data_IF_508311703486
#
_entry.id   IF_508311703486
#
_cell.length_a   1.000
_cell.length_b   1.000
_cell.length_c   1.000
_cell.angle_alpha   90.00
_cell.angle_beta   90.00
_cell.angle_gamma   90.00
#
_symmetry.space_group_name_H-M   'P 1'
#
loop_
_entity.id
_entity.type
_entity.pdbx_description
1 polymer ?
#
# COMPACT_ATOMS: atom_id res chain seq x y z
N UNK A 1 -17.36 -3.41 -4.98
CA UNK A 1 -16.82 -2.69 -3.88
C UNK A 1 -17.53 -2.86 -2.36
N UNK A 2 -19.05 -3.29 -2.66
CA UNK A 2 -19.61 -3.32 -1.40
C UNK A 2 -18.97 -4.64 -0.43
N UNK A 3 -18.95 -5.93 -0.82
CA UNK A 3 -18.17 -6.53 -0.42
C UNK A 3 -17.06 -6.52 0.66
N UNK A 4 -16.03 -5.60 -0.26
CA UNK A 4 -14.83 -5.06 0.57
C UNK A 4 -15.37 -4.21 1.35
N UNK A 5 -15.76 -3.57 1.48
CA UNK A 5 -16.22 -2.21 2.37
C UNK A 5 -16.85 -3.01 3.74
N UNK A 6 -17.91 -4.18 3.51
CA UNK A 6 -18.44 -4.63 4.28
C UNK A 6 -17.37 -6.10 5.26
N UNK A 7 -16.71 -6.38 4.65
CA UNK A 7 -15.27 -6.86 5.35
C UNK A 7 -14.13 -5.86 6.11
N UNK A 8 -14.30 -4.70 5.76
CA UNK A 8 -13.34 -4.22 6.42
C UNK A 8 -14.06 -3.90 7.48
N UNK A 9 -15.06 -3.38 7.32
CA UNK A 9 -16.12 -3.18 9.02
C UNK A 9 -16.54 -4.11 9.53
N UNK A 10 -16.50 -5.41 9.09
CA UNK A 10 -16.17 -6.72 10.41
C UNK A 10 -14.94 -6.69 10.90
N UNK A 11 -13.67 -6.65 10.58
CA UNK A 11 -12.27 -6.61 10.30
C UNK A 11 -12.14 -5.66 11.87
N UNK A 12 -12.74 -4.18 11.42
CA UNK A 12 -13.00 -3.24 12.62
C UNK A 12 -13.83 -3.81 13.97
N UNK A 13 -14.64 -4.46 13.76
CA UNK A 13 -15.49 -4.59 14.53
C UNK A 13 -15.30 -5.70 15.50
N UNK A 14 -13.89 -7.09 15.22
CA UNK A 14 -13.11 -8.01 15.35
C UNK A 14 -12.33 -7.19 16.24
N UNK A 15 -11.69 -6.00 15.85
CA UNK A 15 -10.74 -5.55 16.63
C UNK A 15 -10.59 -5.00 17.35
N UNK A 16 -12.10 -4.12 17.54
CA UNK A 16 -12.61 -3.19 18.73
C UNK A 16 -13.79 -3.86 19.62
N UNK A 17 -14.06 -5.37 19.32
CA UNK A 17 -15.01 -5.88 19.92
C UNK A 17 -16.35 -5.00 19.71
N UNK A 18 -16.19 -4.94 18.85
CA UNK A 18 -17.93 -3.90 18.34
C UNK A 18 -18.48 -5.09 17.54
N UNK A 19 -19.89 -4.32 16.75
CA UNK A 19 -20.55 -5.20 16.34
C UNK A 19 -21.32 -4.05 15.26
N UNK A 20 -20.92 -4.80 13.68
CA UNK A 20 -21.43 -3.89 12.24
C UNK A 20 -22.79 -4.54 12.49
N UNK A 21 -23.62 -3.24 12.24
CA UNK A 21 -24.95 -2.40 12.02
C UNK A 21 -25.41 -3.01 10.54
N UNK A 22 -25.90 -3.88 10.41
CA UNK A 22 -26.69 -4.28 8.67
C UNK A 22 -27.83 -4.83 8.87
N UNK A 23 -28.29 -4.33 7.83
CA UNK A 23 -30.30 -4.64 7.27
C UNK A 23 -30.09 -6.25 7.49
N UNK A 24 -29.11 -6.96 6.65
CA UNK A 24 -28.72 -8.33 5.93
C UNK A 24 -28.35 -8.88 7.49
N UNK A 25 -27.73 -8.48 8.83
CA UNK A 25 -27.82 -9.16 9.68
C UNK A 25 -29.00 -8.90 10.89
N UNK A 26 -30.03 -8.33 10.29
CA UNK A 26 -31.36 -8.03 11.19
C UNK A 26 -31.26 -6.78 11.79
N UNK A 27 -30.31 -5.88 12.17
CA UNK A 27 -29.87 -5.11 12.76
C UNK A 27 -29.68 -3.52 11.74
N UNK A 28 -30.80 -2.76 12.76
CA UNK A 28 -31.17 -1.04 12.03
C UNK A 28 -30.33 -0.13 13.36
N UNK A 29 -29.85 0.42 12.66
CA UNK A 29 -29.29 1.62 13.28
C UNK A 29 -30.53 2.67 15.08
N UNK A 30 -31.81 2.70 14.14
CA UNK A 30 -32.47 2.59 15.60
C UNK A 30 -32.23 1.69 17.08
N UNK A 31 -31.65 0.43 16.41
CA UNK A 31 -32.31 -0.68 17.93
C UNK A 31 -30.19 -0.44 18.07
N UNK A 32 -29.39 0.38 17.90
CA UNK A 32 -27.89 0.15 18.35
C UNK A 32 -27.83 1.08 19.46
N UNK A 33 -27.47 -0.12 20.29
CA UNK A 33 -26.93 0.24 21.96
C UNK A 33 -25.35 0.23 22.82
N UNK A 34 -25.28 1.10 23.53
CA UNK A 34 -23.60 1.22 23.95
C UNK A 34 -22.81 -0.32 23.92
N UNK A 35 -23.61 -1.25 24.23
CA UNK A 35 -22.91 -2.36 24.02
C UNK A 35 -22.07 -3.24 22.50
N UNK A 36 -23.01 -2.44 21.77
CA UNK A 36 -22.80 -2.87 20.52
C UNK A 36 -21.08 -2.17 19.74
N UNK A 37 -21.25 -0.60 20.69
CA UNK A 37 -19.91 0.05 20.06
C UNK A 37 -18.22 -0.49 20.40
N UNK A 38 -17.75 -0.69 19.55
CA UNK A 38 -16.38 -1.21 19.79
C UNK A 38 -15.46 -0.29 20.76
N UNK A 39 -14.58 -0.78 21.58
CA UNK A 39 -13.50 -0.22 22.34
C UNK A 39 -12.34 -0.06 21.43
N UNK A 40 -11.55 1.15 21.96
CA UNK A 40 -10.19 1.31 21.06
C UNK A 40 -9.06 2.93 22.28
N UNK A 41 -8.12 1.75 22.28
CA UNK A 41 -7.17 3.22 23.09
C UNK A 41 -6.92 4.66 22.78
N UNK A 42 -7.09 4.46 21.26
CA UNK A 42 -7.18 5.85 20.32
C UNK A 42 -7.67 5.05 19.16
N UNK A 43 -8.66 6.67 18.49
CA UNK A 43 -8.83 6.51 17.41
C UNK A 43 -8.46 8.02 16.54
N UNK A 44 -8.19 8.10 15.36
CA UNK A 44 -7.24 9.15 14.84
C UNK A 44 -8.45 9.34 13.22
N UNK A 45 -9.41 10.15 12.77
CA UNK A 45 -10.06 10.07 11.81
C UNK A 45 -9.81 11.51 11.19
N UNK A 46 -9.66 11.30 10.16
CA UNK A 46 -9.18 12.52 9.07
C UNK A 46 -10.13 12.41 7.91
N UNK A 47 -10.21 13.21 6.37
CA UNK A 47 -11.25 12.72 5.20
C UNK A 47 -10.41 11.98 4.63
N UNK A 48 -9.52 11.05 4.56
CA UNK A 48 -8.91 10.40 3.81
C UNK A 48 -8.43 9.26 4.83
N UNK A 49 -8.38 8.90 5.81
CA UNK A 49 -7.78 7.66 6.91
C UNK A 49 -8.48 8.32 7.95
N UNK A 50 -8.98 6.57 8.38
CA UNK A 50 -9.15 6.31 10.31
C UNK A 50 -8.01 4.96 10.44
N UNK A 51 -7.54 5.90 11.77
CA UNK A 51 -6.29 5.16 12.12
C UNK A 51 -6.84 4.18 13.30
N UNK A 52 -6.95 3.14 14.06
CA UNK A 52 -7.87 2.68 15.74
C UNK A 52 -6.39 2.13 15.97
N UNK A 53 -5.97 2.55 17.00
CA UNK A 53 -4.66 1.82 17.96
C UNK A 53 -5.23 1.26 19.49
N UNK A 54 -4.93 0.14 19.39
CA UNK A 54 -4.73 -1.13 20.28
C UNK A 54 -6.51 -1.00 20.83
N UNK A 55 -7.06 -1.57 19.62
CA UNK A 55 -8.88 -2.16 19.58
C UNK A 55 -8.78 -2.77 20.79
N UNK A 56 -10.03 -3.40 21.76
CA UNK A 56 -10.04 -3.93 22.59
C UNK A 56 -10.69 -5.37 22.44
N UNK A 57 -10.50 -5.43 21.16
CA UNK A 57 -11.46 -6.72 20.52
C UNK A 57 -10.58 -8.24 21.18
N UNK A 58 -11.89 -9.32 21.55
CA UNK A 58 -11.09 -10.50 21.85
C UNK A 58 -9.76 -11.05 20.39
N UNK A 59 -8.92 -11.41 21.45
CA UNK A 59 -7.46 -11.67 20.86
C UNK A 59 -7.73 -13.46 20.35
N UNK A 60 -8.64 -14.32 20.78
CA UNK A 60 -8.94 -15.66 20.15
C UNK A 60 -9.75 -14.96 18.98
N UNK A 61 -10.85 -14.56 18.64
CA UNK A 61 -11.53 -13.63 17.56
C UNK A 61 -10.33 -12.64 16.51
N UNK A 62 -9.35 -12.31 17.09
CA UNK A 62 -8.76 -11.79 16.05
C UNK A 62 -7.66 -12.54 15.57
N UNK A 63 -7.15 -13.60 16.57
CA UNK A 63 -6.56 -14.72 15.80
C UNK A 63 -7.30 -15.62 14.60
N UNK A 64 -8.53 -16.10 14.81
CA UNK A 64 -9.55 -16.69 14.01
C UNK A 64 -9.56 -15.82 12.68
N UNK A 65 -9.81 -14.34 12.83
CA UNK A 65 -10.36 -13.88 11.43
C UNK A 65 -8.80 -13.55 10.67
N UNK A 66 -7.98 -13.27 11.19
CA UNK A 66 -6.34 -13.61 10.49
C UNK A 66 -6.18 -14.94 9.84
N UNK A 67 -6.45 -16.08 10.67
CA UNK A 67 -6.86 -17.71 9.48
C UNK A 67 -7.62 -17.42 8.50
N UNK A 68 -8.54 -16.85 8.93
CA UNK A 68 -9.75 -17.27 7.54
C UNK A 68 -9.22 -15.89 6.61
N UNK A 69 -8.79 -14.70 6.80
CA UNK A 69 -7.69 -13.88 5.89
C UNK A 69 -7.23 -14.87 5.11
N UNK A 70 -6.05 -15.29 5.87
CA UNK A 70 -4.87 -16.07 5.38
C UNK A 70 -5.36 -17.15 4.75
N UNK A 71 -6.52 -18.62 4.47
CA UNK A 71 -7.05 -18.71 3.73
C UNK A 71 -7.88 -19.07 2.64
N UNK A 72 -8.32 -17.18 2.96
CA UNK A 72 -8.54 -16.72 1.54
C UNK A 72 -7.64 -16.56 0.61
N UNK A 73 -6.43 -16.41 1.39
CA UNK A 73 -5.67 -15.55 0.34
C UNK A 73 -4.52 -17.00 -0.19
N UNK A 74 -5.14 -18.25 0.16
CA UNK A 74 -4.51 -19.36 -0.36
C UNK A 74 -5.22 -19.95 -1.32
N UNK A 75 -7.05 -19.79 -1.25
CA UNK A 75 -7.74 -20.47 -2.10
C UNK A 75 -8.18 -19.45 -3.24
N UNK A 76 -7.55 -18.26 -3.24
CA UNK A 76 -8.38 -16.80 -4.33
C UNK A 76 -7.31 -16.86 -5.80
N UNK A 77 -7.91 -17.19 -6.57
CA UNK A 77 -7.47 -17.10 -8.15
C UNK A 77 -6.75 -16.10 -8.57
N UNK A 78 -7.81 -14.69 -7.73
CA UNK A 78 -7.24 -13.53 -8.65
C UNK A 78 -6.44 -12.90 -8.08
N UNK A 79 -5.60 -11.94 -8.44
CA UNK A 79 -4.53 -11.53 -8.48
C UNK A 79 -5.19 -10.09 -7.51
N UNK A 80 -5.90 -9.28 -7.80
CA UNK A 80 -6.80 -8.48 -6.97
C UNK A 80 -7.55 -8.89 -6.01
N UNK A 81 -8.16 -9.80 -5.85
CA UNK A 81 -8.46 -10.26 -4.52
C UNK A 81 -7.54 -10.55 -3.78
N UNK A 82 -6.47 -12.00 -3.84
CA UNK A 82 -5.13 -11.56 -3.21
C UNK A 82 -3.78 -10.48 -3.40
N UNK A 83 -4.88 -9.27 -3.45
CA UNK A 83 -3.90 -8.13 -2.93
C UNK A 83 -5.04 -7.10 -1.70
N UNK A 84 -6.35 -7.47 -2.20
CA UNK A 84 -7.20 -6.92 -1.18
C UNK A 84 -7.20 -7.63 -0.15
N UNK A 85 -6.99 -9.07 0.19
CA UNK A 85 -7.04 -9.49 1.25
C UNK A 85 -5.66 -9.48 2.01
N UNK A 86 -4.40 -9.53 1.28
CA UNK A 86 -3.30 -8.99 1.63
C UNK A 86 -3.05 -7.68 2.78
N UNK A 87 -3.70 -6.65 1.92
CA UNK A 87 -4.24 -5.45 2.46
C UNK A 87 -4.50 -5.26 3.94
N UNK A 88 -5.72 -6.29 3.85
CA UNK A 88 -6.50 -6.52 5.20
C UNK A 88 -5.55 -7.27 6.04
N UNK A 89 -5.12 -8.61 5.99
CA UNK A 89 -3.97 -9.17 6.75
C UNK A 89 -3.27 -8.22 7.67
N UNK A 90 -2.52 -7.41 6.64
CA UNK A 90 -1.72 -6.40 7.46
C UNK A 90 -2.33 -5.41 8.56
N UNK A 91 -3.16 -4.86 7.83
CA UNK A 91 -3.93 -4.39 8.96
C UNK A 91 -4.37 -4.74 10.59
N UNK A 92 -5.00 -6.44 10.47
CA UNK A 92 -5.60 -7.25 11.28
C UNK A 92 -3.94 -7.85 12.10
N UNK A 93 -2.90 -7.97 11.69
CA UNK A 93 -1.74 -8.65 11.91
C UNK A 93 -0.43 -7.40 12.65
N UNK A 94 -0.33 -6.59 11.80
CA UNK A 94 0.72 -5.81 11.57
C UNK A 94 0.86 -4.66 12.94
N UNK A 95 -0.30 -3.92 13.81
CA UNK A 95 -0.32 -3.30 14.50
C UNK A 95 -0.19 -1.67 13.75
N UNK A 96 -0.11 -0.85 14.06
CA UNK A 96 0.01 0.36 14.12
C UNK A 96 1.59 1.22 14.28
N UNK A 97 2.56 1.83 13.64
CA UNK A 97 3.26 2.33 14.02
C UNK A 97 3.21 3.85 13.94
N UNK A 98 3.06 4.47 14.43
CA UNK A 98 3.33 6.17 14.71
C UNK A 98 4.45 6.64 14.40
N UNK A 99 5.09 7.34 13.76
CA UNK A 99 6.22 8.48 13.39
C UNK A 99 6.05 9.39 13.78
N UNK A 100 6.42 10.36 15.07
CA UNK A 100 6.05 11.43 15.07
C UNK A 100 7.51 12.47 14.42
N UNK A 101 6.43 13.50 13.71
CA UNK A 101 7.70 14.60 13.34
C UNK A 101 7.77 15.76 13.71
N UNK A 102 8.54 16.07 14.31
CA UNK A 102 8.47 17.68 14.07
C UNK A 102 10.28 18.26 13.88
N UNK A 103 10.00 19.35 13.81
CA UNK A 103 11.08 20.68 13.54
C UNK A 103 10.87 21.77 14.14
N UNK A 104 11.48 23.13 13.91
CA UNK A 104 11.81 24.55 14.71
C UNK A 104 10.79 25.06 14.27
N UNK A 105 10.46 24.66 13.03
CA UNK A 105 9.32 25.62 12.22
C UNK A 105 8.03 24.79 11.57
N UNK A 106 7.22 25.63 11.20
CA UNK A 106 6.02 24.59 10.59
C UNK A 106 6.23 24.28 9.09
N UNK A 107 7.11 25.14 8.38
CA UNK A 107 7.55 24.95 7.10
C UNK A 107 8.56 23.65 6.70
N UNK A 108 9.48 23.69 8.01
CA UNK A 108 10.28 22.25 7.90
C UNK A 108 9.80 21.23 8.02
N UNK A 109 8.53 21.66 9.04
CA UNK A 109 8.21 20.06 9.82
C UNK A 109 7.14 19.68 8.17
N UNK A 110 6.61 20.20 7.93
CA UNK A 110 5.95 20.12 6.76
C UNK A 110 6.53 19.37 5.39
N UNK A 111 8.00 19.81 5.57
CA UNK A 111 9.08 18.78 4.20
C UNK A 111 9.00 17.86 4.99
N UNK A 112 9.50 17.53 6.30
CA UNK A 112 10.23 16.51 6.95
C UNK A 112 8.83 15.39 6.43
N UNK A 113 7.90 15.89 7.19
CA UNK A 113 6.98 15.20 6.45
C UNK A 113 6.20 14.33 5.33
N UNK A 114 6.27 15.61 4.90
CA UNK A 114 6.35 14.67 3.22
C UNK A 114 7.35 13.97 2.60
N UNK A 115 8.95 13.94 3.04
CA UNK A 115 9.49 13.88 2.84
C UNK A 115 9.52 11.63 3.53
N UNK A 116 9.28 11.61 4.79
CA UNK A 116 8.27 10.65 5.11
C UNK A 116 7.43 9.95 4.42
N UNK A 117 6.69 10.74 4.27
CA UNK A 117 5.57 10.26 3.52
C UNK A 117 5.84 9.57 2.24
N UNK A 118 6.50 10.27 1.28
CA UNK A 118 7.55 9.64 -0.08
C UNK A 118 8.42 8.32 -0.03
N UNK A 119 9.07 8.60 1.47
CA UNK A 119 9.53 7.17 2.08
C UNK A 119 9.07 5.92 2.17
N UNK A 120 7.99 6.05 2.58
CA UNK A 120 6.66 5.24 2.97
C UNK A 120 5.91 4.82 1.57
N UNK A 121 6.14 5.47 0.70
CA UNK A 121 5.24 5.17 -0.61
C UNK A 121 6.54 4.22 -1.43
N UNK A 122 7.34 4.78 -0.92
CA UNK A 122 8.60 4.20 -1.73
C UNK A 122 9.04 2.91 -1.20
N UNK A 123 9.17 2.55 -0.15
CA UNK A 123 9.28 1.22 0.80
C UNK A 123 7.85 0.40 0.36
N UNK A 124 6.20 0.95 0.48
CA UNK A 124 5.22 0.21 0.26
C UNK A 124 5.60 -0.68 -1.36
N UNK A 125 5.90 -0.02 -2.39
CA UNK A 125 6.02 -0.31 -3.49
C UNK A 125 7.41 -1.26 -3.47
N UNK A 126 8.21 -0.75 -3.17
CA UNK A 126 9.13 -1.66 -2.78
C UNK A 126 9.21 -3.27 -2.33
N UNK A 127 8.18 -3.42 -1.33
CA UNK A 127 7.90 -4.89 -1.03
C UNK A 127 6.87 -5.40 -1.89
N UNK A 128 6.55 -4.34 -2.65
CA UNK A 128 5.24 -5.25 -3.35
C UNK A 128 5.63 -5.38 -4.97
N UNK A 129 6.42 -4.63 -5.39
CA UNK A 129 7.29 -4.96 -6.64
C UNK A 129 8.24 -5.22 -6.87
N UNK A 130 9.36 -5.50 -5.94
CA UNK A 130 10.82 -5.22 -5.42
C UNK A 130 11.34 -4.24 -6.13
N UNK A 131 13.27 -4.03 -6.15
CA UNK A 131 13.45 -3.19 -6.49
C UNK A 131 14.81 -3.08 -7.79
N UNK A 132 15.00 -2.40 -8.48
CA UNK A 132 15.80 -2.11 -9.63
C UNK A 132 17.17 -1.16 -9.35
N UNK A 133 18.33 -1.31 -10.09
CA UNK A 133 19.45 -0.47 -9.53
C UNK A 133 19.00 1.03 -9.99
N UNK A 134 18.98 2.23 -9.14
CA UNK A 134 18.97 3.19 -9.15
C UNK A 134 19.93 4.04 -10.05
N UNK A 135 19.57 5.46 -10.52
CA UNK A 135 20.61 6.38 -10.92
C UNK A 135 20.61 6.32 -12.35
N UNK A 136 20.00 5.45 -13.13
CA UNK A 136 19.92 5.23 -14.41
C UNK A 136 20.26 3.70 -14.97
N UNK A 137 21.01 3.12 -13.80
CA UNK A 137 21.91 2.11 -14.24
C UNK A 137 20.72 0.84 -14.77
N UNK A 138 19.24 0.66 -14.05
CA UNK A 138 18.81 -0.46 -15.17
C UNK A 138 18.53 0.40 -15.89
N UNK A 139 18.04 1.28 -17.14
CA UNK A 139 18.06 1.42 -18.34
C UNK A 139 18.94 0.94 -18.74
N UNK A 140 20.24 1.62 -18.42
CA UNK A 140 21.72 0.83 -19.05
C UNK A 140 21.60 -0.60 -19.53
N UNK A 141 21.57 -1.42 -17.68
CA UNK A 141 20.95 -3.04 -18.69
C UNK A 141 20.34 -3.44 -19.16
N UNK A 142 19.19 -2.72 -19.40
CA UNK A 142 18.23 -3.13 -20.22
C UNK A 142 18.73 -3.36 -21.81
N UNK A 143 19.67 -2.22 -22.65
CA UNK A 143 20.30 -2.39 -23.71
C UNK A 143 20.54 -2.92 -24.40
N UNK A 144 20.94 -4.12 -23.44
CA UNK A 144 21.22 -5.60 -23.63
C UNK A 144 20.06 -6.79 -24.14
N UNK A 145 19.41 -6.29 -23.89
CA UNK A 145 17.45 -6.59 -24.34
C UNK A 145 17.22 -5.92 -25.47
N UNK A 146 17.84 -4.53 -26.20
CA UNK A 146 17.59 -4.08 -27.48
C UNK A 146 18.85 -4.68 -28.27
N UNK A 147 19.72 -5.21 -28.04
CA UNK A 147 21.08 -5.71 -28.97
C UNK A 147 20.10 -6.84 -29.64
N UNK A 148 20.83 -6.34 -30.99
CA UNK A 148 20.24 -7.28 -32.23
C UNK A 148 18.79 -7.46 -32.29
N UNK A 149 17.88 -6.77 -31.36
CA UNK A 149 16.52 -6.21 -31.90
C UNK A 149 16.52 -5.84 -33.27
N UNK A 150 15.42 -5.98 -34.48
CA UNK A 150 15.53 -5.55 -35.62
C UNK A 150 14.05 -5.57 -35.84
N UNK A 151 13.23 -4.17 -36.17
CA UNK A 151 12.26 -4.00 -36.81
C UNK A 151 11.67 -4.67 -37.93
N UNK A 152 10.31 -5.34 -38.69
CA UNK A 152 10.03 -5.62 -39.55
C UNK A 152 10.00 -4.39 -40.96
N UNK A 153 10.36 -3.76 -40.64
CA UNK A 153 11.08 -2.48 -41.82
C UNK A 153 11.98 -1.72 -41.19
N UNK A 154 12.66 -0.48 -41.83
CA UNK A 154 13.88 0.47 -41.55
C UNK A 154 13.44 1.53 -40.40
N UNK A 155 11.71 1.75 -40.81
CA UNK A 155 11.67 2.71 -39.55
C UNK A 155 11.14 2.68 -38.18
N UNK A 156 10.88 1.08 -38.29
CA UNK A 156 10.96 0.23 -36.88
C UNK A 156 12.30 0.08 -36.39
N UNK A 157 13.60 -0.43 -37.20
CA UNK A 157 14.62 -0.69 -36.59
C UNK A 157 15.31 1.08 -36.41
N UNK A 158 14.94 2.03 -37.40
CA UNK A 158 15.30 3.56 -36.27
C UNK A 158 14.62 3.76 -35.29
N UNK A 159 13.34 2.99 -34.82
CA UNK A 159 12.40 3.70 -33.97
C UNK A 159 13.25 2.56 -32.59
N UNK A 160 13.48 2.02 -32.61
CA UNK A 160 14.30 0.68 -31.73
C UNK A 160 15.80 1.52 -31.89
N UNK A 161 16.93 1.87 -32.67
CA UNK A 161 17.58 2.74 -32.44
C UNK A 161 17.48 3.80 -31.19
N UNK A 162 16.38 4.50 -31.54
CA UNK A 162 16.07 6.17 -30.68
C UNK A 162 16.21 5.74 -29.33
N UNK A 163 14.96 4.50 -29.37
CA UNK A 163 14.66 4.20 -27.73
C UNK A 163 16.14 3.99 -27.18
N UNK A 164 17.09 2.97 -27.88
CA UNK A 164 18.39 2.45 -27.25
C UNK A 164 19.03 3.84 -26.72
N UNK A 165 18.92 4.85 -27.93
CA UNK A 165 19.97 6.41 -27.24
C UNK A 165 19.56 6.75 -26.20
N UNK A 166 17.89 6.89 -26.19
CA UNK A 166 16.74 7.54 -25.09
C UNK A 166 17.07 7.43 -24.07
N UNK A 167 17.46 5.94 -23.86
CA UNK A 167 17.58 5.46 -22.17
C UNK A 167 18.79 5.34 -21.35
N UNK A 168 20.15 5.79 -22.59
CA UNK A 168 21.11 6.33 -21.75
C UNK A 168 20.92 7.27 -20.84
N UNK A 169 20.06 8.48 -21.78
CA UNK A 169 20.23 9.91 -20.85
C UNK A 169 20.22 10.00 -19.69
N UNK A 170 19.22 9.08 -18.92
CA UNK A 170 18.84 9.71 -17.42
C UNK A 170 20.12 9.28 -16.53
N UNK A 171 21.04 8.35 -16.86
CA UNK A 171 22.62 8.15 -16.47
C UNK A 171 23.16 9.17 -16.75
N UNK A 172 23.39 9.65 -17.78
CA UNK A 172 24.34 10.97 -18.43
C UNK A 172 24.04 11.94 -17.84
N UNK A 173 22.81 12.35 -17.74
CA UNK A 173 22.45 13.86 -17.21
C UNK A 173 22.63 13.77 -15.28
N UNK A 174 22.79 12.47 -14.71
CA UNK A 174 23.01 12.77 -13.24
C UNK A 174 24.61 12.80 -13.17
N UNK A 175 25.50 12.17 -13.89
CA UNK A 175 26.45 12.41 -14.12
C UNK A 175 27.29 13.60 -14.48
N UNK A 176 26.51 14.45 -15.70
CA UNK A 176 26.87 15.79 -16.02
C UNK A 176 26.18 16.77 -14.77
N UNK A 177 25.06 16.53 -14.18
CA UNK A 177 24.75 17.50 -12.94
C UNK A 177 25.82 17.26 -11.97
N UNK A 178 26.98 15.77 -11.97
CA UNK A 178 28.08 15.97 -11.09
C UNK A 178 28.87 16.85 -11.45
N UNK A 179 29.07 16.97 -12.80
CA UNK A 179 30.28 18.03 -13.24
C UNK A 179 31.56 16.96 -13.95
N UNK A 180 30.91 16.10 -14.27
CA UNK A 180 31.45 15.00 -14.78
C UNK A 180 31.09 14.03 -16.32
#
# INVERSE_FOLDING_TARGET
GDVYKRQMLEDIAVLTGGVVISEEKGLKLEGATMDMLGTAEKVTVDKDTTTIVNGAGDKDAIQARIGQIKTQIENTTSDYDKEKLQERLAKMAGGVAVLYVGAPSEVEMKEKKDRVDDALHATRAAIEEGTVPGGGVAYIRAIEALEGLKGENEDETTGIEIVKRAIEEPLRQIVANAGK
#
